data_IF_233444643218
#
_entry.id   IF_233444643218
#
_cell.length_a   1.000
_cell.length_b   1.000
_cell.length_c   1.000
_cell.angle_alpha   90.00
_cell.angle_beta   90.00
_cell.angle_gamma   90.00
#
_symmetry.space_group_name_H-M   'P 1'
#
loop_
_entity.id
_entity.type
_entity.pdbx_description
1 polymer ?
#
# COMPACT_ATOMS: atom_id res chain seq x y z
N UNK A 1 18.34 -17.36 -71.13
CA UNK A 1 16.65 -17.43 -69.96
C UNK A 1 16.78 -16.55 -68.82
N UNK A 2 16.83 -14.99 -68.88
CA UNK A 2 16.72 -14.53 -67.47
C UNK A 2 15.31 -13.67 -67.76
N UNK A 3 14.38 -14.44 -67.09
CA UNK A 3 13.16 -13.77 -66.24
C UNK A 3 12.98 -12.63 -65.20
N UNK A 4 12.74 -11.75 -66.12
CA UNK A 4 12.76 -10.10 -65.25
C UNK A 4 11.44 -10.32 -64.50
N UNK A 5 11.90 -10.39 -63.13
CA UNK A 5 10.66 -10.13 -61.36
C UNK A 5 10.44 -8.69 -62.29
N UNK A 6 8.94 -8.13 -62.88
CA UNK A 6 8.24 -6.98 -62.47
C UNK A 6 7.29 -7.05 -61.50
N UNK A 7 7.91 -6.52 -60.19
CA UNK A 7 6.98 -6.59 -59.10
C UNK A 7 6.25 -5.06 -59.15
N UNK A 8 5.18 -5.56 -59.17
CA UNK A 8 3.50 -4.42 -59.44
C UNK A 8 3.90 -3.09 -58.54
N UNK A 9 3.53 -1.47 -58.92
CA UNK A 9 3.95 -0.52 -58.11
C UNK A 9 3.17 -0.70 -56.86
N UNK A 10 1.96 -1.40 -56.91
CA UNK A 10 0.81 -1.71 -56.08
C UNK A 10 1.56 -2.90 -54.65
N UNK A 11 2.03 -4.04 -55.17
CA UNK A 11 2.91 -4.93 -54.25
C UNK A 11 4.54 -3.95 -53.47
N UNK A 12 5.30 -3.34 -54.64
CA UNK A 12 5.73 -2.10 -53.93
C UNK A 12 5.47 -1.44 -52.54
N UNK A 13 4.53 -1.00 -52.65
CA UNK A 13 3.89 0.07 -51.60
C UNK A 13 3.08 -0.45 -50.89
N UNK A 14 2.59 -1.94 -50.47
CA UNK A 14 2.23 -2.65 -49.67
C UNK A 14 3.47 -3.55 -48.78
N UNK A 15 4.44 -3.47 -49.39
CA UNK A 15 5.92 -3.95 -48.23
C UNK A 15 6.15 -2.96 -47.81
N UNK A 16 6.20 -1.71 -48.33
CA UNK A 16 6.69 -0.21 -48.05
C UNK A 16 5.82 -0.43 -46.52
N UNK A 17 4.55 -0.20 -46.94
CA UNK A 17 3.56 -0.29 -45.35
C UNK A 17 3.74 -1.04 -44.54
N UNK A 18 3.93 -2.17 -44.68
CA UNK A 18 3.99 -3.79 -43.46
C UNK A 18 5.19 -3.24 -43.12
N UNK A 19 6.58 -3.03 -43.93
CA UNK A 19 8.06 -2.85 -43.23
C UNK A 19 8.06 -1.30 -42.16
N UNK A 20 6.83 -0.42 -42.13
CA UNK A 20 6.49 0.92 -41.63
C UNK A 20 5.95 0.77 -40.04
N UNK A 21 4.95 -0.20 -40.68
CA UNK A 21 4.29 -0.97 -39.85
C UNK A 21 4.89 -1.57 -38.62
N UNK A 22 5.84 -2.66 -38.95
CA UNK A 22 6.71 -3.63 -38.35
C UNK A 22 7.78 -2.30 -37.70
N UNK A 23 8.17 -1.10 -37.76
CA UNK A 23 9.32 -1.07 -37.54
C UNK A 23 8.58 -0.01 -36.39
N UNK A 24 7.30 0.52 -36.77
CA UNK A 24 6.88 1.33 -35.56
C UNK A 24 6.20 0.56 -34.51
N UNK A 25 6.17 -0.93 -34.42
CA UNK A 25 5.86 -2.20 -33.41
C UNK A 25 7.21 -2.16 -32.37
N UNK A 26 8.34 -2.25 -33.58
CA UNK A 26 9.36 -2.05 -32.52
C UNK A 26 9.70 -0.90 -31.97
N UNK A 27 9.57 0.33 -32.69
CA UNK A 27 9.85 1.69 -31.86
C UNK A 27 9.01 1.39 -30.44
N UNK A 28 7.55 1.33 -30.77
CA UNK A 28 6.70 1.48 -29.44
C UNK A 28 7.12 0.52 -28.42
N UNK A 29 7.80 -0.93 -28.94
CA UNK A 29 7.98 -2.00 -27.50
C UNK A 29 9.57 -1.54 -26.86
N UNK A 30 9.83 -0.38 -27.71
CA UNK A 30 11.49 -0.48 -27.16
C UNK A 30 11.66 1.07 -26.32
N UNK A 31 10.16 1.99 -26.13
CA UNK A 31 10.27 2.74 -25.39
C UNK A 31 9.77 2.87 -23.94
N UNK A 32 9.06 1.55 -23.50
CA UNK A 32 8.37 1.41 -22.60
C UNK A 32 9.85 0.78 -21.11
N UNK A 33 10.73 0.72 -21.34
CA UNK A 33 11.19 0.09 -20.90
C UNK A 33 12.46 1.01 -20.11
N UNK A 34 11.96 2.15 -19.23
CA UNK A 34 13.15 2.77 -18.73
C UNK A 34 12.26 3.88 -17.82
N UNK A 35 11.49 2.98 -16.54
CA UNK A 35 11.18 4.05 -15.99
C UNK A 35 10.58 2.35 -14.81
N UNK A 36 10.59 2.93 -13.23
CA UNK A 36 11.43 1.90 -12.09
C UNK A 36 13.19 1.27 -12.13
N UNK A 37 13.96 2.18 -11.95
CA UNK A 37 14.95 1.94 -10.62
C UNK A 37 15.35 3.87 -9.99
N UNK A 38 15.28 3.97 -8.97
CA UNK A 38 16.38 4.78 -8.46
C UNK A 38 17.76 4.47 -8.26
N UNK A 39 18.55 5.41 -9.22
CA UNK A 39 20.20 5.16 -9.42
C UNK A 39 20.70 6.56 -8.22
N UNK A 40 21.20 6.13 -7.32
CA UNK A 40 21.63 6.64 -6.54
C UNK A 40 22.63 5.93 -5.39
N UNK A 41 24.41 6.44 -6.18
CA UNK A 41 25.50 6.80 -5.45
C UNK A 41 26.65 6.25 -6.16
N UNK A 42 27.93 7.46 -6.55
CA UNK A 42 28.83 7.28 -6.62
C UNK A 42 29.51 8.25 -5.98
N UNK A 43 30.03 8.43 -5.29
CA UNK A 43 31.64 8.56 -4.69
C UNK A 43 32.27 8.39 -3.17
N UNK A 44 33.58 8.16 -3.29
CA UNK A 44 34.16 9.56 -2.27
C UNK A 44 34.60 8.78 -1.14
N UNK A 45 35.27 7.48 -0.32
CA UNK A 45 36.04 7.43 0.41
C UNK A 45 36.99 8.60 0.83
N UNK A 46 36.92 9.12 2.12
CA UNK A 46 37.68 10.03 3.14
C UNK A 46 38.22 9.74 4.09
N UNK A 47 39.25 8.83 4.49
CA UNK A 47 39.39 8.67 6.02
C UNK A 47 39.83 10.14 6.54
N UNK A 48 38.93 10.11 7.78
CA UNK A 48 39.51 11.26 9.25
C UNK A 48 39.57 10.15 10.62
N UNK A 49 40.90 9.31 10.56
CA UNK A 49 41.95 10.03 11.74
C UNK A 49 40.99 10.18 12.90
N UNK A 50 40.89 9.30 13.83
CA UNK A 50 40.99 9.85 15.37
C UNK A 50 41.84 10.20 16.30
N UNK A 51 42.19 10.88 16.76
CA UNK A 51 43.10 11.43 17.75
C UNK A 51 42.39 11.63 19.41
N UNK A 52 42.76 11.04 20.04
CA UNK A 52 42.66 10.84 21.73
C UNK A 52 43.02 11.63 22.54
N UNK A 53 42.57 12.38 23.37
CA UNK A 53 43.05 13.16 24.37
C UNK A 53 42.34 12.89 25.81
N UNK A 54 43.66 11.95 26.41
CA UNK A 54 43.55 11.42 27.92
C UNK A 54 42.91 12.87 28.91
N UNK A 55 42.08 12.30 29.77
CA UNK A 55 41.81 12.87 31.00
C UNK A 55 43.01 12.44 31.84
N UNK A 56 43.48 13.36 32.78
CA UNK A 56 43.79 12.90 34.41
C UNK A 56 42.90 12.86 35.23
N UNK A 57 43.23 11.90 36.23
CA UNK A 57 42.04 11.61 37.58
C UNK A 57 42.53 12.75 38.52
N UNK A 58 41.70 12.87 39.23
CA UNK A 58 41.68 12.87 40.78
C UNK A 58 40.90 13.33 41.51
N UNK A 59 40.07 13.23 42.80
CA UNK A 59 40.11 13.62 44.00
C UNK A 59 38.62 12.95 44.72
N UNK A 60 39.28 11.41 45.51
CA UNK A 60 38.65 10.79 46.45
C UNK A 60 37.23 11.66 47.47
N UNK A 61 36.10 11.73 47.65
CA UNK A 61 35.64 11.43 48.70
C UNK A 61 34.61 10.85 48.67
N UNK A 62 34.37 9.88 50.37
CA UNK A 62 33.19 9.26 50.81
C UNK A 62 31.95 9.50 50.90
N UNK A 63 31.15 9.34 50.89
CA UNK A 63 29.69 9.38 51.28
C UNK A 63 28.36 9.17 50.81
N UNK A 64 27.55 7.96 51.56
CA UNK A 64 26.43 7.42 50.92
C UNK A 64 26.00 6.72 49.66
N UNK A 65 26.37 5.11 49.65
CA UNK A 65 26.04 3.84 49.13
C UNK A 65 24.49 3.89 48.26
N UNK A 66 23.65 4.73 48.90
CA UNK A 66 22.10 4.60 48.68
C UNK A 66 21.37 5.65 47.87
N UNK A 67 22.04 6.77 47.85
CA UNK A 67 21.56 7.94 47.28
C UNK A 67 22.24 7.70 46.09
N UNK A 68 23.41 7.38 45.75
CA UNK A 68 24.16 6.97 44.58
C UNK A 68 22.90 6.09 44.10
N UNK A 69 22.78 5.26 44.45
CA UNK A 69 22.14 4.17 43.32
C UNK A 69 20.83 4.63 42.94
N UNK A 70 20.31 5.69 43.84
CA UNK A 70 18.80 6.20 43.38
C UNK A 70 18.85 7.36 41.77
N UNK A 71 20.02 7.86 42.26
CA UNK A 71 20.23 8.94 41.15
C UNK A 71 20.76 8.42 39.96
N UNK A 72 21.21 7.11 40.22
CA UNK A 72 21.66 6.38 38.87
C UNK A 72 20.74 5.50 38.12
N UNK A 73 19.25 5.41 38.49
CA UNK A 73 18.42 5.45 37.98
C UNK A 73 17.77 6.95 37.47
N UNK A 74 17.89 8.04 37.79
CA UNK A 74 17.47 9.42 37.62
C UNK A 74 18.70 9.85 36.18
N UNK A 75 19.82 9.60 36.26
CA UNK A 75 20.51 10.01 35.19
C UNK A 75 21.03 8.99 34.09
N UNK A 76 20.39 7.63 33.86
CA UNK A 76 20.35 6.98 33.02
C UNK A 76 19.78 7.29 31.39
N UNK A 77 20.16 8.15 31.26
CA UNK A 77 19.60 9.02 29.73
C UNK A 77 19.14 7.67 29.08
N UNK A 78 18.15 7.46 28.50
CA UNK A 78 17.61 6.43 27.60
C UNK A 78 18.74 6.20 26.61
N UNK A 79 19.50 5.44 26.77
CA UNK A 79 20.49 4.90 25.55
C UNK A 79 20.07 4.99 24.15
N UNK A 80 20.54 6.13 23.89
CA UNK A 80 19.71 6.69 22.15
C UNK A 80 19.98 5.18 21.63
N UNK A 81 18.15 5.30 20.63
CA UNK A 81 17.95 4.25 19.67
C UNK A 81 19.15 4.47 18.80
N UNK A 82 20.08 5.42 18.65
CA UNK A 82 20.86 5.58 17.56
C UNK A 82 21.87 4.37 17.50
N UNK A 83 21.59 3.76 16.28
CA UNK A 83 22.11 2.94 15.46
C UNK A 83 21.83 1.42 14.96
N UNK A 84 21.04 0.92 15.76
CA UNK A 84 19.59 -0.34 15.11
C UNK A 84 19.56 -0.12 13.91
N UNK A 85 20.11 -0.65 12.94
CA UNK A 85 19.62 -1.02 11.12
C UNK A 85 18.24 -0.79 11.29
N UNK A 86 17.66 -0.11 10.54
CA UNK A 86 16.29 -0.56 10.17
C UNK A 86 15.42 -1.72 9.38
N UNK A 87 14.43 -2.40 10.10
CA UNK A 87 13.79 -3.36 9.37
C UNK A 87 14.31 -3.71 7.50
N UNK A 88 14.49 -4.66 6.82
CA UNK A 88 14.62 -4.91 5.80
C UNK A 88 13.49 -4.34 4.77
N UNK A 89 12.24 -3.81 5.48
CA UNK A 89 11.45 -3.35 4.31
C UNK A 89 11.42 -2.23 4.04
N UNK A 90 11.72 -1.16 5.25
CA UNK A 90 12.30 -0.04 4.59
C UNK A 90 12.64 0.59 3.82
N UNK A 91 13.18 1.81 3.31
CA UNK A 91 14.43 2.21 2.72
C UNK A 91 15.27 2.20 3.58
N UNK A 92 16.45 1.55 3.02
CA UNK A 92 17.87 1.30 3.42
C UNK A 92 18.05 0.66 4.09
N UNK A 93 16.81 0.18 4.57
CA UNK A 93 16.53 -1.40 5.73
C UNK A 93 17.64 -2.63 5.92
N UNK A 94 18.37 -3.17 6.77
CA UNK A 94 18.95 -4.04 6.39
C UNK A 94 18.92 -5.07 7.60
N UNK A 95 18.22 -4.98 8.35
CA UNK A 95 17.60 -5.77 9.52
C UNK A 95 16.68 -6.66 9.62
N UNK A 96 17.06 -8.20 9.17
CA UNK A 96 16.10 -9.41 8.49
C UNK A 96 15.71 -9.96 10.04
N UNK A 97 14.78 -10.27 10.07
CA UNK A 97 13.97 -11.10 10.67
C UNK A 97 15.07 -12.46 11.43
N UNK A 98 14.88 -12.42 12.48
CA UNK A 98 15.50 -13.99 13.20
C UNK A 98 14.74 -14.78 13.16
N UNK A 99 15.47 -15.99 13.47
CA UNK A 99 14.31 -17.08 13.76
C UNK A 99 13.12 -17.24 14.73
N UNK A 100 12.17 -17.29 14.68
CA UNK A 100 11.43 -17.05 15.72
C UNK A 100 10.90 -18.07 16.51
N UNK A 101 10.89 -18.24 18.31
CA UNK A 101 11.03 -19.20 18.78
C UNK A 101 9.32 -19.37 18.86
N UNK A 102 8.87 -20.61 18.84
CA UNK A 102 7.62 -20.69 18.53
C UNK A 102 6.31 -20.75 19.19
N UNK A 103 6.62 -19.93 20.31
CA UNK A 103 5.95 -19.23 21.61
C UNK A 103 4.87 -17.95 21.42
N UNK A 104 3.26 -18.02 20.76
CA UNK A 104 2.78 -16.62 20.71
C UNK A 104 2.38 -15.90 19.30
N UNK A 105 2.79 -16.16 18.16
CA UNK A 105 2.72 -15.56 16.76
C UNK A 105 1.39 -15.60 16.29
N UNK A 106 1.01 -14.55 16.62
CA UNK A 106 -0.11 -14.27 16.05
C UNK A 106 -0.53 -13.35 14.90
N UNK A 107 -0.35 -14.74 13.76
CA UNK A 107 -0.03 -14.04 12.25
C UNK A 107 -1.42 -14.28 11.04
N UNK A 108 -2.25 -14.73 12.18
CA UNK A 108 -4.04 -15.15 11.65
C UNK A 108 -4.84 -13.76 12.08
N UNK A 109 -5.78 -13.88 11.82
CA UNK A 109 -6.81 -12.54 12.55
C UNK A 109 -7.47 -13.15 13.44
N UNK A 110 -7.97 -14.01 13.50
CA UNK A 110 -8.27 -14.59 14.65
C UNK A 110 -7.56 -14.67 15.93
N UNK A 111 -6.21 -14.81 16.07
CA UNK A 111 -5.14 -14.44 16.84
C UNK A 111 -4.79 -13.26 17.14
N UNK A 112 -5.00 -12.11 16.13
CA UNK A 112 -4.20 -10.90 16.67
C UNK A 112 -4.91 -10.29 17.44
N UNK A 113 -4.06 -9.82 18.50
CA UNK A 113 -5.09 -8.82 19.86
C UNK A 113 -5.14 -7.52 19.28
N UNK A 114 -5.58 -5.98 19.67
CA UNK A 114 -6.93 -5.44 19.33
C UNK A 114 -5.42 -4.10 19.47
N UNK A 115 -5.52 -4.16 18.02
CA UNK A 115 -4.22 -3.05 17.88
C UNK A 115 -2.86 -3.84 17.17
N UNK A 116 -2.89 -4.63 17.25
CA UNK A 116 -1.93 -5.74 16.20
C UNK A 116 -1.45 -5.45 15.08
N UNK A 117 -0.44 -4.95 14.22
CA UNK A 117 -0.24 -5.08 13.48
C UNK A 117 0.76 -5.63 12.31
N UNK A 118 -0.13 -6.66 11.90
CA UNK A 118 0.13 -8.42 11.06
C UNK A 118 0.60 -8.64 9.86
N UNK A 119 0.99 -7.04 9.32
CA UNK A 119 1.68 -6.67 8.29
C UNK A 119 3.40 -6.99 8.54
N UNK A 120 4.25 -6.08 9.70
CA UNK A 120 4.90 -6.31 9.83
C UNK A 120 5.60 -7.36 10.48
N UNK A 121 4.27 -8.21 11.39
CA UNK A 121 4.73 -9.45 12.43
C UNK A 121 4.99 -10.41 11.22
N UNK A 122 3.76 -10.77 10.32
CA UNK A 122 4.37 -11.85 8.81
C UNK A 122 5.60 -11.64 8.12
N UNK A 123 6.53 -9.79 8.09
CA UNK A 123 7.48 -9.36 7.43
C UNK A 123 8.24 -9.57 7.93
N UNK A 124 8.56 -10.23 9.68
CA UNK A 124 9.10 -10.17 10.71
C UNK A 124 9.39 -11.83 10.66
N UNK A 125 8.20 -12.86 10.39
CA UNK A 125 8.52 -13.78 10.48
C UNK A 125 8.80 -14.83 9.98
N UNK A 126 10.25 -15.90 10.47
CA UNK A 126 10.75 -16.61 10.15
C UNK A 126 10.80 -18.07 10.80
N UNK A 127 9.92 -19.06 10.35
CA UNK A 127 9.69 -20.31 10.87
C UNK A 127 10.61 -20.96 11.90
N UNK A 128 10.34 -21.59 12.70
CA UNK A 128 11.71 -22.55 13.44
C UNK A 128 12.21 -23.94 12.57
N UNK A 129 13.11 -23.99 12.35
CA UNK A 129 14.27 -24.71 11.65
C UNK A 129 14.29 -24.67 10.14
N UNK A 130 13.82 -23.49 9.81
CA UNK A 130 14.03 -22.84 8.43
C UNK A 130 15.28 -23.04 7.61
N UNK A 131 15.85 -23.41 6.87
CA UNK A 131 16.80 -23.40 5.91
C UNK A 131 16.53 -22.53 4.63
N UNK A 132 17.75 -22.00 4.38
CA UNK A 132 17.39 -21.12 3.13
C UNK A 132 17.67 -22.20 1.78
N UNK A 133 18.34 -23.48 2.04
CA UNK A 133 18.99 -24.35 1.48
C UNK A 133 17.68 -25.88 1.03
N UNK A 134 17.68 -25.87 2.00
CA UNK A 134 17.56 -27.31 2.74
C UNK A 134 16.00 -27.88 2.72
N UNK A 135 15.00 -26.59 3.46
CA UNK A 135 13.99 -26.39 3.33
C UNK A 135 12.73 -26.91 2.46
N UNK A 136 11.65 -28.04 2.14
CA UNK A 136 10.75 -28.23 0.53
C UNK A 136 10.40 -26.76 0.30
N UNK A 137 10.35 -26.69 -1.04
CA UNK A 137 9.80 -25.29 -1.88
C UNK A 137 8.60 -25.89 -2.08
N UNK A 138 7.78 -24.52 -1.65
CA UNK A 138 6.15 -24.48 -1.76
C UNK A 138 5.65 -23.74 -3.20
N UNK A 139 4.74 -24.88 -3.54
CA UNK A 139 4.67 -24.74 -5.09
C UNK A 139 3.35 -23.57 -5.08
N UNK A 140 3.12 -22.60 -5.42
CA UNK A 140 2.16 -21.71 -5.70
C UNK A 140 1.71 -21.30 -7.26
N UNK A 141 0.28 -21.69 -7.35
CA UNK A 141 -0.72 -22.14 -8.62
C UNK A 141 -1.08 -20.58 -8.58
N UNK A 142 -1.01 -19.49 -9.48
CA UNK A 142 -1.37 -18.51 -10.35
C UNK A 142 -2.82 -18.71 -11.09
N UNK A 143 -4.17 -19.06 -10.90
CA UNK A 143 -4.85 -19.19 -11.20
C UNK A 143 -5.19 -18.50 -12.50
N UNK A 144 -5.16 -17.30 -12.51
CA UNK A 144 -5.43 -16.43 -13.15
C UNK A 144 -4.28 -15.77 -14.59
N UNK A 145 -3.16 -16.78 -13.98
CA UNK A 145 -1.98 -16.59 -15.35
C UNK A 145 -1.39 -15.49 -14.65
N UNK A 146 0.27 -15.37 -14.65
CA UNK A 146 1.40 -14.42 -14.43
C UNK A 146 0.79 -13.13 -14.71
N UNK A 147 0.63 -12.91 -16.11
CA UNK A 147 0.02 -11.33 -16.06
C UNK A 147 -0.31 -10.33 -15.52
N UNK A 148 -1.58 -11.09 -14.67
CA UNK A 148 -2.45 -10.70 -14.10
C UNK A 148 -2.01 -10.29 -13.05
N UNK A 149 -0.55 -10.32 -12.56
CA UNK A 149 0.35 -10.11 -11.22
C UNK A 149 1.10 -9.38 -11.61
N UNK A 150 1.86 -9.52 -13.23
CA UNK A 150 3.00 -8.95 -13.32
C UNK A 150 4.20 -9.38 -12.79
N UNK A 151 4.38 -10.67 -12.73
CA UNK A 151 5.19 -11.27 -12.32
C UNK A 151 5.90 -12.48 -13.01
N UNK A 152 6.58 -13.26 -12.86
CA UNK A 152 6.86 -14.27 -13.72
C UNK A 152 7.27 -15.95 -12.93
N UNK A 153 7.19 -16.84 -14.10
CA UNK A 153 7.41 -17.91 -13.11
C UNK A 153 8.13 -18.75 -12.71
N UNK A 154 8.56 -19.24 -11.52
CA UNK A 154 9.68 -19.67 -10.82
C UNK A 154 9.51 -18.87 -9.40
N UNK A 155 11.48 -18.73 -9.03
CA UNK A 155 11.03 -18.35 -7.52
C UNK A 155 11.91 -16.56 -7.46
N UNK A 156 11.98 -16.13 -8.69
CA UNK A 156 12.37 -14.91 -8.90
C UNK A 156 11.88 -14.02 -7.85
N UNK A 157 10.71 -14.05 -7.72
CA UNK A 157 10.04 -12.97 -6.60
C UNK A 157 10.04 -13.27 -5.38
N UNK A 158 10.62 -13.85 -4.51
CA UNK A 158 10.97 -14.70 -3.53
C UNK A 158 12.79 -14.42 -2.91
N UNK A 159 13.50 -14.30 -3.80
CA UNK A 159 15.04 -13.99 -3.78
C UNK A 159 15.68 -12.73 -2.37
N UNK A 160 14.60 -12.09 -2.32
CA UNK A 160 14.73 -10.42 -1.23
C UNK A 160 14.02 -10.99 -0.10
N UNK A 161 13.67 -12.30 -0.71
CA UNK A 161 12.38 -12.15 1.13
C UNK A 161 13.13 -13.39 2.46
N UNK A 162 13.31 -13.05 3.70
CA UNK A 162 13.49 -13.80 4.26
C UNK A 162 13.22 -15.25 4.26
N UNK A 163 12.40 -15.75 4.08
CA UNK A 163 11.37 -16.75 3.74
C UNK A 163 11.16 -16.93 1.97
N UNK A 164 12.28 -17.39 1.43
CA UNK A 164 11.99 -17.41 -0.11
C UNK A 164 11.91 -19.11 -0.63
N UNK A 165 11.82 -19.78 -0.10
CA UNK A 165 11.40 -21.24 -0.71
C UNK A 165 10.47 -21.43 -1.08
N UNK A 166 9.86 -20.61 -1.93
CA UNK A 166 8.47 -20.77 -2.55
C UNK A 166 8.62 -20.74 -4.39
N UNK A 167 7.54 -21.00 -5.13
CA UNK A 167 7.56 -20.92 -6.44
C UNK A 167 6.58 -20.80 -7.15
N UNK A 168 6.63 -19.94 -7.81
CA UNK A 168 5.29 -19.66 -8.74
C UNK A 168 4.98 -20.32 -10.17
N UNK A 169 3.67 -20.83 -9.90
CA UNK A 169 3.55 -21.38 -11.58
C UNK A 169 2.55 -21.00 -12.02
N UNK A 170 1.58 -21.79 -13.40
CA UNK A 170 0.21 -21.41 -13.81
C UNK A 170 0.00 -23.17 -14.10
N UNK A 171 0.48 -23.68 -14.23
CA UNK A 171 0.16 -25.19 -14.60
C UNK A 171 -0.98 -26.02 -13.95
N UNK A 172 -2.02 -25.30 -14.10
CA UNK A 172 -3.35 -26.62 -13.75
C UNK A 172 -3.41 -27.81 -13.75
N UNK A 173 -2.32 -28.69 -14.62
CA UNK A 173 -2.29 -30.10 -14.28
C UNK A 173 -1.50 -30.51 -13.14
N UNK A 174 -1.08 -29.61 -12.52
CA UNK A 174 -0.15 -29.85 -11.11
C UNK A 174 -0.88 -29.12 -10.26
N UNK A 175 -1.71 -29.10 -9.81
CA UNK A 175 -2.63 -27.61 -9.40
C UNK A 175 -3.33 -28.74 -7.93
N UNK A 176 -3.11 -30.20 -8.38
CA UNK A 176 -3.64 -31.01 -7.29
C UNK A 176 -2.39 -31.11 -6.10
N UNK A 177 -1.42 -31.03 -6.81
CA UNK A 177 0.24 -31.39 -6.14
C UNK A 177 0.43 -29.75 -5.52
N UNK A 178 0.04 -28.92 -5.67
CA UNK A 178 0.69 -27.73 -5.69
C UNK A 178 0.23 -27.25 -3.68
N UNK A 179 0.87 -26.30 -3.27
CA UNK A 179 0.90 -25.65 -1.85
C UNK A 179 -0.30 -25.18 -1.88
N UNK A 180 -0.45 -23.97 -2.37
CA UNK A 180 -1.45 -23.42 -2.73
C UNK A 180 -1.74 -22.94 -3.86
N UNK A 181 -3.27 -22.46 -4.32
CA UNK A 181 -4.06 -21.90 -5.34
C UNK A 181 -4.55 -20.25 -4.97
N UNK A 182 -3.96 -19.54 -5.73
CA UNK A 182 -4.40 -18.42 -5.61
C UNK A 182 -5.36 -17.58 -6.61
N UNK A 183 -6.55 -17.54 -6.68
CA UNK A 183 -7.47 -16.69 -7.48
C UNK A 183 -8.15 -15.68 -7.33
N UNK A 184 -7.22 -14.75 -8.47
CA UNK A 184 -7.21 -13.14 -8.68
C UNK A 184 -8.68 -12.77 -9.13
N UNK A 185 -9.63 -11.66 -8.09
CA UNK A 185 -10.97 -11.00 -8.64
C UNK A 185 -12.46 -11.61 -8.73
N UNK A 186 -11.93 -13.24 -9.01
CA UNK A 186 -13.05 -14.23 -9.91
C UNK A 186 -12.22 -15.72 -9.27
N UNK A 187 -13.15 -16.41 -8.87
CA UNK A 187 -13.05 -17.92 -8.77
C UNK A 187 -13.61 -18.43 -10.29
N UNK A 188 -12.72 -19.23 -10.97
CA UNK A 188 -13.10 -20.64 -11.83
C UNK A 188 -12.95 -21.54 -11.31
N UNK A 189 -14.00 -22.50 -10.95
CA UNK A 189 -13.85 -23.93 -10.86
C UNK A 189 -12.34 -24.67 -11.17
N UNK A 190 -12.09 -25.18 -10.14
CA UNK A 190 -10.68 -26.29 -10.44
C UNK A 190 -11.25 -27.59 -10.76
N UNK A 191 -12.37 -27.76 -11.01
CA UNK A 191 -12.91 -29.19 -11.30
C UNK A 191 -12.36 -30.37 -10.34
N UNK A 192 -11.73 -29.88 -9.35
CA UNK A 192 -11.07 -30.93 -8.11
C UNK A 192 -11.68 -29.81 -6.75
N UNK A 193 -11.91 -30.97 -5.93
CA UNK A 193 -11.61 -30.14 -4.24
C UNK A 193 -10.35 -30.54 -3.53
N UNK A 194 -10.56 -28.95 -3.06
CA UNK A 194 -9.14 -28.74 -2.27
C UNK A 194 -8.66 -29.62 -1.37
N UNK A 195 -7.22 -30.27 -1.65
CA UNK A 195 -6.83 -31.28 -0.80
C UNK A 195 -6.71 -30.50 0.63
N UNK A 196 -6.17 -31.65 1.77
CA UNK A 196 -6.30 -31.28 2.65
C UNK A 196 -5.22 -30.12 3.06
N UNK A 197 -3.90 -30.76 3.03
CA UNK A 197 -2.45 -29.59 2.97
C UNK A 197 -2.86 -28.54 1.94
N UNK A 198 -3.50 -28.29 1.08
CA UNK A 198 -3.19 -26.52 0.03
C UNK A 198 -4.23 -25.96 0.50
N UNK A 199 -3.70 -24.91 0.37
CA UNK A 199 -4.26 -23.57 0.79
C UNK A 199 -4.82 -23.51 -0.88
N UNK A 200 -6.19 -22.44 -0.64
CA UNK A 200 -6.60 -21.94 -1.55
C UNK A 200 -6.84 -20.55 -0.71
N UNK A 201 -6.84 -19.54 -1.91
CA UNK A 201 -6.73 -17.68 -1.54
C UNK A 201 -7.27 -16.82 -2.62
N UNK A 202 -8.45 -16.53 -1.94
CA UNK A 202 -9.13 -15.37 -2.59
C UNK A 202 -8.34 -14.01 -2.63
N UNK A 203 -7.79 -13.29 -3.28
CA UNK A 203 -7.09 -11.65 -3.86
C UNK A 203 -8.20 -11.00 -4.33
N UNK A 204 -8.44 -9.53 -3.70
CA UNK A 204 -9.36 -8.95 -4.07
C UNK A 204 -8.79 -7.62 -3.88
N UNK A 205 -8.60 -6.81 -4.60
CA UNK A 205 -8.37 -5.21 -4.58
C UNK A 205 -9.25 -4.69 -4.72
N UNK A 206 -10.35 -4.66 -5.75
CA UNK A 206 -11.93 -4.15 -6.04
C UNK A 206 -12.92 -3.90 -4.58
N UNK A 207 -13.12 -3.40 -4.39
CA UNK A 207 -14.91 -3.43 -3.01
C UNK A 207 -16.14 -4.17 -3.51
N UNK A 208 -16.57 -4.43 -2.40
CA UNK A 208 -17.12 -5.57 -2.60
C UNK A 208 -18.30 -4.93 -3.80
N UNK A 209 -19.01 -4.10 -4.18
CA UNK A 209 -19.56 -3.65 -5.21
C UNK A 209 -19.05 -4.10 -6.39
N UNK A 210 -17.86 -3.94 -6.54
CA UNK A 210 -17.22 -3.83 -7.69
C UNK A 210 -16.50 -5.79 -7.89
N UNK A 211 -16.84 -6.23 -7.07
CA UNK A 211 -16.10 -7.94 -7.25
C UNK A 211 -17.45 -8.76 -7.58
N UNK A 212 -17.06 -10.02 -8.37
CA UNK A 212 -18.07 -10.93 -8.69
C UNK A 212 -18.62 -11.41 -7.20
N UNK A 213 -20.12 -12.26 -7.36
CA UNK A 213 -20.33 -13.32 -6.73
C UNK A 213 -19.70 -14.08 -6.08
N UNK A 214 -19.70 -14.23 -4.98
CA UNK A 214 -18.74 -15.70 -3.90
C UNK A 214 -19.94 -16.61 -3.21
N UNK A 215 -20.88 -16.51 -3.50
CA UNK A 215 -21.93 -17.31 -2.68
C UNK A 215 -21.64 -18.77 -3.00
N UNK A 216 -21.10 -19.13 -4.27
CA UNK A 216 -20.56 -20.77 -4.76
C UNK A 216 -19.57 -21.17 -4.09
N UNK A 217 -18.59 -20.50 -3.17
CA UNK A 217 -17.22 -20.35 -2.63
C UNK A 217 -17.77 -20.46 -1.19
N UNK A 218 -18.80 -21.23 -0.26
CA UNK A 218 -18.94 -21.73 1.00
C UNK A 218 -18.02 -23.03 1.49
N UNK A 219 -17.39 -23.04 2.39
CA UNK A 219 -16.46 -24.10 2.66
C UNK A 219 -15.17 -24.04 1.91
N UNK A 220 -15.00 -23.09 0.65
CA UNK A 220 -13.55 -23.27 -1.00
C UNK A 220 -12.71 -22.84 0.01
N UNK A 221 -12.61 -21.66 0.04
CA UNK A 221 -11.84 -20.59 0.36
C UNK A 221 -11.07 -20.92 1.95
N UNK A 222 -9.82 -20.87 2.13
CA UNK A 222 -8.94 -21.11 3.12
C UNK A 222 -8.54 -19.57 4.12
N UNK A 223 -7.71 -18.47 2.56
CA UNK A 223 -7.77 -17.48 3.06
C UNK A 223 -7.93 -16.12 2.61
N UNK A 224 -7.33 -14.97 2.21
CA UNK A 224 -8.06 -14.02 1.78
C UNK A 224 -6.79 -13.11 1.88
N UNK A 225 -6.78 -12.70 0.85
CA UNK A 225 -5.79 -11.73 0.59
C UNK A 225 -6.50 -10.34 -0.19
N UNK A 226 -6.68 -9.79 0.79
CA UNK A 226 -7.28 -8.26 0.78
C UNK A 226 -7.34 -7.04 1.15
N UNK A 227 -7.21 -5.78 0.81
CA UNK A 227 -7.27 -4.56 1.41
C UNK A 227 -8.07 -4.88 2.62
N UNK A 228 -8.71 -5.11 3.42
CA UNK A 228 -9.71 -5.26 4.51
C UNK A 228 -8.07 -5.81 5.55
N UNK A 229 -8.46 -5.17 6.84
CA UNK A 229 -7.35 -5.27 7.74
C UNK A 229 -7.71 -6.69 8.85
N UNK A 230 -8.70 -7.65 8.52
CA UNK A 230 -9.50 -8.95 9.12
C UNK A 230 -8.97 -10.13 7.90
N UNK A 231 -8.02 -9.12 6.75
CA UNK A 231 -8.30 -10.64 5.71
C UNK A 231 -6.44 -11.73 6.27
N UNK A 232 -6.35 -13.02 5.65
CA UNK A 232 -5.39 -13.55 6.47
C UNK A 232 -4.04 -12.45 6.21
N UNK A 233 -4.00 -12.87 4.32
CA UNK A 233 -2.43 -11.61 4.11
C UNK A 233 -3.47 -10.18 3.94
N UNK A 234 -2.84 -9.02 4.41
CA UNK A 234 -3.71 -7.95 4.40
C UNK A 234 -3.10 -7.10 2.85
N UNK A 235 -3.47 -7.15 2.05
CA UNK A 235 -3.23 -6.30 0.34
C UNK A 235 -3.29 -4.95 0.42
N UNK A 236 -2.92 -3.80 1.65
CA UNK A 236 -3.44 -2.77 1.44
C UNK A 236 -2.82 -1.90 0.09
N UNK A 237 -3.35 -0.92 -0.73
CA UNK A 237 -2.54 -0.37 -1.55
C UNK A 237 -1.17 0.55 -0.94
N UNK A 238 -0.73 1.28 0.15
CA UNK A 238 0.24 1.34 0.36
C UNK A 238 -0.08 1.39 2.12
N UNK A 239 0.57 1.66 3.01
CA UNK A 239 1.09 1.40 4.28
C UNK A 239 1.79 2.09 4.54
N UNK A 240 1.98 2.78 5.65
CA UNK A 240 2.89 3.65 6.26
C UNK A 240 2.76 3.47 7.57
N UNK A 241 4.20 3.55 8.03
CA UNK A 241 4.79 3.33 9.70
C UNK A 241 5.89 4.21 9.88
N UNK A 242 5.80 4.78 11.01
CA UNK A 242 6.15 5.37 12.07
C UNK A 242 7.63 5.08 11.88
N UNK A 243 8.83 5.86 12.39
CA UNK A 243 10.22 5.88 12.45
C UNK A 243 10.06 5.15 14.34
N UNK A 244 9.67 6.40 15.08
CA UNK A 244 9.18 5.77 16.57
C UNK A 244 7.84 6.21 16.70
N UNK A 245 6.67 5.00 16.87
CA UNK A 245 5.63 5.53 17.40
C UNK A 245 4.79 6.58 18.34
N UNK A 246 5.83 7.37 18.58
CA UNK A 246 5.80 8.83 20.17
C UNK A 246 6.00 9.39 19.31
N UNK A 247 6.41 9.60 18.62
CA UNK A 247 7.02 10.90 17.26
C UNK A 247 5.88 10.76 16.36
N UNK A 248 5.16 11.36 16.30
CA UNK A 248 3.82 11.37 15.27
C UNK A 248 3.82 13.13 14.42
N UNK A 249 4.66 14.05 15.09
CA UNK A 249 4.56 15.41 14.61
C UNK A 249 6.10 15.69 14.59
N UNK A 250 6.77 16.81 13.71
CA UNK A 250 8.24 17.23 13.33
C UNK A 250 7.73 18.99 12.78
N UNK A 251 8.31 19.54 13.73
CA UNK A 251 8.13 21.19 13.04
C UNK A 251 8.97 20.69 10.96
N UNK A 252 8.08 21.49 10.67
CA UNK A 252 8.75 21.73 9.38
C UNK A 252 9.07 23.37 8.82
N UNK A 253 10.00 22.98 8.23
CA UNK A 253 10.61 24.11 7.62
C UNK A 253 10.15 25.02 6.36
N UNK A 254 9.20 24.02 5.38
CA UNK A 254 8.37 24.31 3.86
C UNK A 254 7.08 24.80 4.94
N UNK A 255 7.06 26.13 4.44
CA UNK A 255 5.46 26.24 3.84
C UNK A 255 4.58 25.82 2.77
N UNK A 256 3.72 24.86 3.23
CA UNK A 256 2.98 24.25 1.97
C UNK A 256 2.12 24.95 1.79
N UNK A 257 1.40 26.10 2.36
CA UNK A 257 0.50 26.96 1.44
C UNK A 257 1.06 27.97 0.77
N UNK A 258 2.13 27.95 0.85
CA UNK A 258 2.64 29.54 0.20
C UNK A 258 2.47 29.36 -1.58
N UNK A 259 2.35 30.89 -2.03
CA UNK A 259 1.67 30.45 -3.68
C UNK A 259 0.81 29.51 -3.70
N UNK A 260 0.07 28.77 -3.17
CA UNK A 260 -1.00 27.80 -3.44
C UNK A 260 -2.41 28.94 -3.47
N UNK A 261 -3.06 29.21 -4.63
CA UNK A 261 -4.01 30.18 -5.24
C UNK A 261 -5.54 29.25 -5.43
N UNK A 262 -5.46 27.87 -5.60
CA UNK A 262 -6.49 27.14 -5.92
C UNK A 262 -7.13 26.56 -4.38
N UNK A 263 -8.22 26.35 -4.52
CA UNK A 263 -9.08 25.79 -2.98
C UNK A 263 -8.52 24.39 -3.39
N UNK A 264 -9.86 23.37 -4.10
CA UNK A 264 -9.80 22.04 -4.24
C UNK A 264 -10.07 21.67 -5.63
N UNK A 265 -9.15 20.54 -5.73
CA UNK A 265 -8.70 19.81 -6.70
C UNK A 265 -9.62 18.65 -6.81
N UNK A 266 -10.41 17.55 -7.66
CA UNK A 266 -10.69 16.44 -7.66
C UNK A 266 -10.40 15.90 -9.19
N UNK A 267 -9.88 14.81 -8.96
CA UNK A 267 -9.58 14.34 -10.55
C UNK A 267 -10.18 12.79 -10.31
N UNK A 268 -11.49 12.65 -11.16
CA UNK A 268 -12.55 11.61 -11.85
C UNK A 268 -12.57 11.69 -12.74
N UNK A 269 -13.21 9.71 -12.96
CA UNK A 269 -13.53 9.59 -14.22
C UNK A 269 -15.05 8.47 -14.21
N UNK A 270 -15.28 7.82 -12.46
CA UNK A 270 -16.01 7.39 -12.87
C UNK A 270 -17.15 8.03 -11.77
N UNK A 271 -18.35 8.46 -12.92
CA UNK A 271 -19.36 9.83 -12.31
C UNK A 271 -20.49 8.66 -11.75
N UNK A 272 -20.43 7.61 -12.15
CA UNK A 272 -21.84 6.61 -11.30
C UNK A 272 -21.18 5.70 -10.35
N UNK A 273 -20.68 6.67 -9.14
CA UNK A 273 -20.04 5.56 -8.18
C UNK A 273 -21.17 5.15 -7.31
N UNK A 274 -21.64 4.67 -6.57
CA UNK A 274 -22.84 4.29 -5.74
C UNK A 274 -22.50 4.76 -4.31
N UNK A 275 -21.97 5.84 -3.72
CA UNK A 275 -21.41 6.59 -2.52
C UNK A 275 -21.68 7.61 -2.42
N UNK A 276 -22.61 8.46 -4.00
CA UNK A 276 -22.84 9.66 -3.97
C UNK A 276 -21.74 10.67 -4.22
N UNK A 277 -20.70 10.23 -4.08
CA UNK A 277 -19.33 11.26 -3.97
C UNK A 277 -19.63 12.31 -5.33
N UNK A 278 -20.20 12.41 -6.38
CA UNK A 278 -20.29 13.17 -7.47
C UNK A 278 -21.47 14.18 -6.57
N UNK A 279 -22.66 13.58 -6.26
CA UNK A 279 -23.88 14.92 -5.92
C UNK A 279 -22.77 15.76 -4.58
N UNK A 280 -22.32 14.42 -3.44
CA UNK A 280 -21.29 15.79 -2.75
C UNK A 280 -20.27 16.51 -3.23
N UNK A 281 -19.57 15.95 -3.99
CA UNK A 281 -18.47 17.18 -4.54
C UNK A 281 -19.07 18.18 -5.19
N UNK A 282 -20.27 18.16 -5.96
CA UNK A 282 -21.30 19.27 -6.76
C UNK A 282 -21.77 20.42 -5.78
N UNK A 283 -22.24 19.23 -4.58
CA UNK A 283 -23.01 20.44 -3.34
C UNK A 283 -21.69 20.95 -3.02
N UNK A 284 -20.49 20.29 -2.49
CA UNK A 284 -19.63 21.26 -1.91
C UNK A 284 -18.79 22.27 -2.99
N UNK A 285 -18.88 22.25 -4.29
CA UNK A 285 -18.76 23.39 -5.49
C UNK A 285 -19.74 24.55 -4.99
N UNK A 286 -20.72 24.54 -4.71
CA UNK A 286 -21.83 26.01 -4.22
C UNK A 286 -20.99 26.62 -3.56
N UNK A 287 -20.15 26.28 -2.29
CA UNK A 287 -19.60 27.08 -1.03
C UNK A 287 -18.01 27.12 -1.06
N UNK A 288 -17.47 26.55 -1.88
CA UNK A 288 -16.02 26.46 -2.12
C UNK A 288 -15.51 26.16 -3.21
N UNK A 289 -14.27 26.86 -3.62
CA UNK A 289 -13.98 26.45 -5.08
C UNK A 289 -13.33 25.17 -5.47
N UNK A 290 -14.21 24.02 -6.04
CA UNK A 290 -13.66 22.66 -6.50
C UNK A 290 -13.39 22.75 -8.25
N UNK A 291 -12.48 22.60 -8.46
CA UNK A 291 -11.83 21.86 -10.15
C UNK A 291 -11.86 20.66 -10.00
N UNK A 292 -13.29 19.96 -11.34
CA UNK A 292 -13.32 18.55 -10.74
C UNK A 292 -12.18 18.40 -12.52
N UNK A 293 -11.30 17.31 -12.57
CA UNK A 293 -10.69 16.95 -13.32
C UNK A 293 -11.19 15.83 -13.89
N UNK A 294 -11.09 15.37 -15.36
CA UNK A 294 -11.63 14.16 -16.09
C UNK A 294 -12.83 14.00 -16.40
N UNK A 295 -13.39 12.58 -16.98
CA UNK A 295 -14.92 12.55 -17.34
C UNK A 295 -15.90 12.79 -16.57
N UNK A 296 -16.08 13.31 -15.52
CA UNK A 296 -17.32 13.73 -14.59
C UNK A 296 -16.90 15.39 -13.97
N UNK A 297 -16.17 16.17 -14.96
CA UNK A 297 -15.66 17.72 -14.75
C UNK A 297 -15.48 18.84 -16.14
N UNK A 298 -15.02 19.80 -15.89
CA UNK A 298 -14.51 20.52 -17.22
C UNK A 298 -13.45 20.51 -17.33
N UNK A 299 -12.68 20.49 -16.15
CA UNK A 299 -11.08 20.31 -16.29
C UNK A 299 -10.44 19.20 -16.92
N UNK A 300 -9.51 18.96 -17.52
CA UNK A 300 -8.84 17.93 -18.36
C UNK A 300 -7.19 17.60 -17.78
N UNK A 301 -7.67 16.29 -17.13
CA UNK A 301 -6.16 15.24 -16.71
C UNK A 301 -5.99 14.63 -17.71
N UNK A 302 -5.59 14.19 -18.79
CA UNK A 302 -5.15 13.05 -19.25
C UNK A 302 -4.38 12.07 -18.64
N UNK A 303 -4.75 10.33 -18.56
CA UNK A 303 -3.98 9.52 -17.89
C UNK A 303 -2.41 9.09 -18.59
N UNK A 304 -2.17 9.79 -19.77
CA UNK A 304 -0.86 9.86 -20.46
C UNK A 304 -0.30 10.88 -19.92
N UNK A 305 -0.51 11.82 -19.36
CA UNK A 305 0.12 13.09 -18.31
C UNK A 305 -0.38 13.22 -17.01
N UNK A 306 -0.57 12.52 -16.14
CA UNK A 306 -0.97 11.91 -14.92
C UNK A 306 -0.28 12.27 -13.76
N UNK A 307 1.32 12.34 -14.33
CA UNK A 307 2.43 12.82 -13.24
C UNK A 307 2.27 14.93 -13.80
N UNK A 308 2.13 15.52 -15.02
CA UNK A 308 1.81 16.40 -14.55
C UNK A 308 0.59 17.22 -13.81
N UNK A 309 -0.55 16.55 -14.18
CA UNK A 309 -1.85 16.63 -12.99
C UNK A 309 -1.37 16.77 -11.64
N UNK A 310 -0.53 15.60 -11.25
CA UNK A 310 -0.18 15.80 -9.44
C UNK A 310 0.86 16.58 -8.95
N UNK A 311 1.77 17.27 -10.06
CA UNK A 311 2.21 18.49 -9.87
C UNK A 311 1.70 19.38 -9.83
N UNK A 312 0.33 19.73 -10.13
CA UNK A 312 -0.89 20.99 -9.65
C UNK A 312 -1.15 20.85 -8.55
N UNK A 313 -0.94 19.71 -8.14
CA UNK A 313 -1.73 19.27 -6.59
C UNK A 313 -1.02 19.77 -5.88
N UNK A 314 0.93 20.25 -6.27
CA UNK A 314 1.60 20.41 -5.08
C UNK A 314 2.05 21.99 -5.50
N UNK A 315 2.19 22.52 -6.56
CA UNK A 315 1.81 24.13 -6.94
C UNK A 315 0.85 24.83 -6.50
N UNK A 316 -0.73 24.63 -7.05
CA UNK A 316 -1.75 25.20 -7.31
C UNK A 316 -2.90 24.90 -6.03
N UNK A 317 -3.13 23.71 -5.61
CA UNK A 317 -3.82 23.64 -4.86
C UNK A 317 -3.57 23.26 -3.40
N UNK A 318 -5.03 23.58 -2.57
CA UNK A 318 -4.91 23.33 -0.78
C UNK A 318 -4.91 21.82 -0.69
N UNK A 319 -6.20 21.91 -1.04
CA UNK A 319 -7.19 20.59 -0.83
C UNK A 319 -7.33 19.73 -1.99
N UNK A 320 -7.42 17.97 -2.08
CA UNK A 320 -7.77 17.35 -2.41
C UNK A 320 -8.79 16.24 -2.24
N UNK A 321 -10.02 16.01 -3.08
CA UNK A 321 -10.77 15.43 -3.06
C UNK A 321 -9.98 13.58 -3.01
N UNK A 322 -9.79 13.05 -2.59
CA UNK A 322 -9.56 11.40 -2.31
C UNK A 322 -10.68 10.87 -2.41
N UNK A 323 -12.02 10.96 -2.72
CA UNK A 323 -12.89 10.38 -2.62
C UNK A 323 -12.71 9.02 -3.51
N UNK A 324 -13.47 7.74 -2.80
CA UNK A 324 -13.50 6.51 -3.32
C UNK A 324 -14.74 6.18 -3.83
N UNK A 325 -14.91 5.22 -3.93
CA UNK A 325 -15.59 5.14 -5.76
C UNK A 325 -17.29 4.33 -4.75
N UNK A 326 -16.85 3.97 -3.62
CA UNK A 326 -17.76 3.21 -2.78
C UNK A 326 -17.31 3.51 -1.16
N UNK A 327 -18.31 3.35 -0.08
CA UNK A 327 -18.08 3.34 1.64
C UNK A 327 -18.04 2.01 1.53
N UNK A 328 -16.64 1.43 1.67
CA UNK A 328 -16.82 0.03 2.39
C UNK A 328 -15.61 0.00 3.73
N UNK A 329 -15.96 -0.82 4.25
CA UNK A 329 -14.97 -1.30 5.70
C UNK A 329 -13.42 -1.27 4.74
N UNK A 330 -12.80 -0.58 5.48
CA UNK A 330 -10.97 -0.57 4.94
C UNK A 330 -10.78 -0.16 3.42
N UNK A 331 -11.70 0.36 2.85
CA UNK A 331 -11.18 0.83 1.75
C UNK A 331 -10.54 2.19 1.50
N UNK A 332 -9.76 1.89 1.36
CA UNK A 332 -9.05 2.83 1.19
C UNK A 332 -7.96 2.80 0.05
N UNK A 333 -7.80 3.60 -1.20
CA UNK A 333 -6.57 3.27 -2.16
C UNK A 333 -5.97 4.59 -2.52
N UNK A 334 -5.42 4.20 -3.73
CA UNK A 334 -4.20 5.27 -4.40
C UNK A 334 -5.04 6.09 -4.53
N UNK A 335 -6.03 6.92 -4.14
CA UNK A 335 -6.87 8.18 -4.26
C UNK A 335 -6.16 9.11 -3.26
N UNK A 336 -6.07 8.34 -1.90
CA UNK A 336 -5.61 8.59 -0.57
C UNK A 336 -4.03 8.82 -0.63
N UNK A 337 -3.11 7.44 -0.37
CA UNK A 337 -2.12 7.33 -0.05
C UNK A 337 -1.35 8.14 -0.94
N UNK A 338 -1.54 7.87 -2.38
CA UNK A 338 -0.83 7.98 -4.08
C UNK A 338 -1.24 9.78 -4.27
N UNK A 339 -2.09 10.07 -4.45
CA UNK A 339 -2.47 11.04 -5.74
C UNK A 339 -2.54 12.40 -3.84
N UNK A 340 -2.91 11.90 -2.70
CA UNK A 340 -3.25 13.22 -1.78
C UNK A 340 -2.20 12.97 -0.83
N UNK A 341 -1.39 12.09 -0.24
CA UNK A 341 -0.51 12.35 1.07
C UNK A 341 1.15 12.50 0.23
N UNK A 342 1.31 11.60 -1.10
CA UNK A 342 2.49 11.62 -1.79
C UNK A 342 2.45 13.03 -2.21
N UNK A 343 1.60 14.05 -2.03
CA UNK A 343 1.67 15.67 -2.34
C UNK A 343 1.70 16.41 -0.89
N UNK A 344 2.18 17.65 -2.06
CA UNK A 344 2.05 18.76 -1.10
C UNK A 344 0.29 19.37 -0.78
N UNK A 345 -0.53 18.55 -0.91
CA UNK A 345 -2.06 19.05 -0.27
C UNK A 345 -2.58 18.38 0.93
N UNK A 346 -3.56 18.88 1.52
CA UNK A 346 -4.27 18.01 2.36
C UNK A 346 -5.73 17.13 1.49
N UNK A 347 -5.41 15.94 1.65
CA UNK A 347 -6.33 15.03 1.45
C UNK A 347 -7.96 15.68 2.23
N UNK A 348 -8.93 15.50 1.42
CA UNK A 348 -9.86 15.26 2.23
C UNK A 348 -11.03 13.78 1.52
N UNK A 349 -11.07 13.04 2.17
CA UNK A 349 -11.59 11.61 2.24
C UNK A 349 -12.47 11.50 2.25
N UNK A 350 -13.23 10.33 1.36
CA UNK A 350 -14.57 10.09 1.70
C UNK A 350 -14.36 7.94 0.98
N UNK A 351 -15.19 7.11 1.98
CA UNK A 351 -14.91 5.66 1.63
C UNK A 351 -14.82 4.79 2.64
N UNK A 352 -13.59 4.67 3.43
CA UNK A 352 -13.81 3.92 4.39
C UNK A 352 -14.63 4.64 6.08
N UNK A 353 -14.60 3.85 6.75
CA UNK A 353 -14.89 4.86 8.04
C UNK A 353 -13.94 5.70 8.42
N UNK A 354 -14.13 6.94 9.46
CA UNK A 354 -13.17 7.64 10.18
C UNK A 354 -12.21 7.06 11.10
N UNK A 355 -12.63 5.83 11.84
CA UNK A 355 -11.88 4.61 12.31
C UNK A 355 -10.49 4.37 11.49
N UNK A 356 -11.29 4.16 10.54
CA UNK A 356 -10.41 2.84 9.33
C UNK A 356 -8.88 3.98 8.80
N UNK A 357 -9.67 4.94 8.30
CA UNK A 357 -8.56 5.95 7.91
C UNK A 357 -7.77 6.54 8.99
N UNK A 358 -8.45 6.78 9.77
CA UNK A 358 -7.28 6.84 11.71
C UNK A 358 -6.21 5.87 11.93
N UNK A 359 -6.32 4.90 11.66
CA UNK A 359 -5.71 3.09 11.77
C UNK A 359 -4.41 3.26 10.84
N UNK A 360 -4.80 4.01 9.14
CA UNK A 360 -3.73 3.83 8.15
C UNK A 360 -3.14 5.42 7.83
N UNK A 361 -3.52 6.09 8.26
CA UNK A 361 -3.27 7.53 7.71
C UNK A 361 -1.83 8.31 8.82
N UNK A 362 -0.92 8.85 8.33
CA UNK A 362 -0.13 9.36 8.97
C UNK A 362 -1.15 10.10 9.87
N UNK A 363 -0.79 11.06 11.45
CA UNK A 363 -1.45 11.53 12.34
C UNK A 363 -1.99 12.49 11.44
N UNK A 364 -2.80 13.38 11.98
CA UNK A 364 -3.84 14.32 11.39
C UNK A 364 -3.21 15.23 9.97
N UNK A 365 -3.15 14.22 9.25
CA UNK A 365 -2.76 14.40 7.62
C UNK A 365 -3.97 14.47 6.63
N UNK A 366 -5.28 14.53 7.14
CA UNK A 366 -6.46 14.22 6.64
C UNK A 366 -7.69 15.24 6.78
N UNK A 367 -8.52 15.55 6.66
CA UNK A 367 -10.00 15.54 6.35
C UNK A 367 -10.80 14.45 6.28
N UNK A 368 -11.95 14.05 7.10
CA UNK A 368 -12.91 13.63 6.77
C UNK A 368 -14.01 14.29 6.74
N UNK A 369 -14.85 13.24 5.36
CA UNK A 369 -16.30 14.44 5.27
C UNK A 369 -17.66 13.89 6.00
N UNK A 370 -17.16 12.92 6.86
CA UNK A 370 -18.44 12.36 8.24
C UNK A 370 -18.15 12.97 8.99
N UNK A 371 -16.66 13.87 9.31
CA UNK A 371 -16.85 14.34 10.53
C UNK A 371 -17.42 16.25 10.24
N UNK A 372 -18.29 16.26 9.19
CA UNK A 372 -19.45 17.49 9.28
C UNK A 372 -20.43 17.24 8.82
N UNK A 373 -21.04 17.82 9.23
CA UNK A 373 -22.98 17.57 9.06
C UNK A 373 -23.46 17.82 7.22
N UNK A 374 -22.58 17.96 7.13
CA UNK A 374 -22.88 18.83 5.40
C UNK A 374 -21.44 19.43 4.74
N UNK A 375 -21.84 19.06 2.99
CA UNK A 375 -20.95 19.67 2.20
C UNK A 375 -20.45 21.39 2.65
N UNK A 376 -21.79 22.22 3.35
CA UNK A 376 -21.71 23.45 3.35
C UNK A 376 -20.80 23.91 4.69
N UNK A 377 -21.09 22.68 5.60
CA UNK A 377 -20.30 22.93 6.78
C UNK A 377 -18.34 22.62 6.57
N UNK A 378 -18.28 21.60 6.13
CA UNK A 378 -16.82 21.02 5.55
C UNK A 378 -16.41 22.28 4.50
N UNK A 379 -16.92 23.08 3.50
CA UNK A 379 -16.71 24.48 2.82
C UNK A 379 -15.90 25.50 4.02
N UNK A 380 -16.68 25.24 4.95
CA UNK A 380 -16.62 26.87 5.69
C UNK A 380 -15.54 26.19 6.40
N UNK A 381 -15.26 25.20 7.00
CA UNK A 381 -14.05 24.61 7.65
C UNK A 381 -12.81 24.52 6.69
N UNK A 382 -13.11 24.17 5.26
CA UNK A 382 -11.76 24.44 4.51
C UNK A 382 -11.86 25.50 4.29
N UNK A 383 -12.55 26.48 4.17
CA UNK A 383 -12.18 28.02 4.12
C UNK A 383 -11.37 28.93 5.46
N UNK A 384 -11.99 28.20 6.41
CA UNK A 384 -11.00 28.60 7.90
C UNK A 384 -9.52 28.22 8.01
N UNK A 385 -9.16 26.94 7.24
CA UNK A 385 -7.70 26.72 6.64
C UNK A 385 -6.86 27.40 5.54
N UNK A 386 -8.05 27.53 4.80
CA UNK A 386 -7.55 28.49 3.72
C UNK A 386 -6.98 29.61 4.20
N UNK A 387 -7.52 30.06 5.04
CA UNK A 387 -7.12 31.76 5.38
C UNK A 387 -6.07 31.53 6.81
N UNK A 388 -5.77 30.42 7.11
CA UNK A 388 -4.66 30.37 8.52
C UNK A 388 -3.85 29.50 7.93
N UNK A 389 -2.47 29.50 8.08
CA UNK A 389 -1.69 28.99 7.26
C UNK A 389 -0.93 28.65 8.09
N UNK A 390 -1.05 28.92 9.32
CA UNK A 390 -0.22 28.04 10.46
C UNK A 390 -1.56 26.94 10.74
N UNK A 391 -2.79 26.94 10.71
CA UNK A 391 -3.61 25.34 10.62
C UNK A 391 -3.23 24.76 9.77
N UNK A 392 -3.14 25.31 8.42
CA UNK A 392 -2.76 24.56 7.59
C UNK A 392 -1.70 23.96 7.39
N UNK A 393 -0.43 24.07 7.44
CA UNK A 393 0.66 24.08 7.79
C UNK A 393 0.68 22.80 9.04
N UNK A 394 -0.23 23.37 9.91
CA UNK A 394 -0.11 21.35 10.81
C UNK A 394 -0.56 20.93 10.45
N UNK A 395 -1.32 20.59 9.19
CA UNK A 395 -1.24 18.67 9.05
C UNK A 395 -0.79 18.77 7.86
N UNK A 396 0.81 19.13 7.66
CA UNK A 396 2.06 18.28 7.28
C UNK A 396 3.03 18.12 8.21
N UNK A 397 3.08 18.36 10.26
CA UNK A 397 3.20 17.84 10.89
C UNK A 397 4.02 16.72 10.77
N UNK A 398 3.44 15.80 10.58
CA UNK A 398 3.76 13.96 10.40
C UNK A 398 4.97 13.64 9.04
N UNK A 399 4.89 14.54 8.00
CA UNK A 399 6.43 14.72 7.57
C UNK A 399 7.34 14.62 7.91
N UNK A 400 8.01 13.51 7.50
CA UNK A 400 9.70 12.85 8.35
C UNK A 400 9.63 11.97 9.46
N UNK A 401 8.22 11.77 9.87
CA UNK A 401 7.75 11.08 11.22
C UNK A 401 8.15 9.34 10.71
N UNK A 402 7.54 9.34 9.66
CA UNK A 402 7.36 7.71 8.88
C UNK A 402 7.60 7.87 7.62
N UNK A 403 7.18 6.48 7.05
CA UNK A 403 7.41 6.10 5.36
C UNK A 403 5.94 5.23 5.27
N UNK A 404 6.09 5.35 3.92
CA UNK A 404 5.48 4.27 3.42
C UNK A 404 6.10 3.29 2.64
N UNK A 405 5.47 2.00 3.14
CA UNK A 405 6.73 0.61 2.96
C UNK A 405 5.68 0.01 2.08
N UNK A 406 6.56 -0.62 1.00
CA UNK A 406 6.29 -2.13 0.77
C UNK A 406 5.70 -3.44 1.40
N UNK A 407 4.30 -3.39 1.26
CA UNK A 407 4.19 -5.03 2.50
C UNK A 407 4.34 -6.07 1.82
N UNK A 408 5.09 -6.43 0.85
CA UNK A 408 5.98 -7.21 -0.11
C UNK A 408 4.89 -8.47 0.22
N UNK A 409 4.20 -8.42 -0.34
CA UNK A 409 2.76 -9.41 -0.30
C UNK A 409 3.34 -11.03 -0.56
N UNK A 410 4.35 -10.64 -1.69
CA UNK A 410 4.83 -12.30 -2.09
C UNK A 410 5.99 -13.43 -0.98
N UNK A 411 6.54 -11.91 -0.40
CA UNK A 411 7.45 -12.80 0.88
C UNK A 411 6.85 -13.05 1.95
N UNK A 412 5.60 -12.34 2.67
CA UNK A 412 4.39 -12.70 3.42
C UNK A 412 3.95 -13.84 2.86
N UNK A 413 3.36 -14.08 2.10
CA UNK A 413 2.81 -15.20 1.80
C UNK A 413 3.53 -16.26 1.84
N UNK A 414 4.93 -16.57 1.10
CA UNK A 414 5.81 -17.16 1.61
C UNK A 414 6.21 -17.68 2.73
N UNK A 415 6.43 -16.43 3.99
CA UNK A 415 6.52 -16.86 4.52
C UNK A 415 5.31 -17.43 5.21
N UNK A 416 4.41 -17.03 5.68
CA UNK A 416 3.06 -18.00 5.86
C UNK A 416 2.95 -19.66 5.14
N UNK A 417 2.95 -19.78 4.06
CA UNK A 417 2.60 -20.94 3.62
C UNK A 417 3.96 -22.20 4.28
N UNK A 418 4.81 -21.71 4.87
CA UNK A 418 5.76 -22.42 5.89
C UNK A 418 5.29 -22.11 7.17
N UNK A 419 4.34 -21.09 7.92
CA UNK A 419 3.75 -21.38 9.11
C UNK A 419 3.33 -22.48 9.46
N UNK A 420 3.66 -22.72 10.40
CA UNK A 420 2.31 -24.00 11.19
C UNK A 420 1.08 -23.56 11.39
N UNK A 421 0.48 -23.35 10.46
CA UNK A 421 -0.88 -22.24 10.49
C UNK A 421 -1.88 -23.33 11.02
N UNK A 422 -3.19 -23.24 11.70
CA UNK A 422 -4.10 -23.98 12.36
C UNK A 422 -5.09 -24.19 10.22
N UNK A 423 -5.26 -25.09 10.68
CA UNK A 423 -6.53 -25.70 9.23
C UNK A 423 -7.81 -24.75 9.91
N UNK A 424 -8.00 -23.86 8.95
CA UNK A 424 -9.35 -22.67 8.84
C UNK A 424 -9.90 -22.66 7.41
N UNK A 425 -11.14 -22.80 7.75
CA UNK A 425 -11.80 -22.86 6.27
C UNK A 425 -12.50 -21.39 6.66
N UNK A 426 -13.10 -20.20 5.29
CA UNK A 426 -14.43 -19.74 5.04
C UNK A 426 -15.53 -20.33 5.27
N UNK A 427 -16.40 -20.36 6.13
CA UNK A 427 -17.44 -21.16 6.03
C UNK A 427 -18.30 -20.37 4.50
N UNK A 428 -19.26 -19.40 5.02
CA UNK A 428 -19.23 -18.55 3.86
C UNK A 428 -18.63 -17.00 3.64
N UNK A 429 -17.31 -17.20 2.76
CA UNK A 429 -16.57 -16.15 2.21
C UNK A 429 -17.05 -14.90 1.65
N UNK A 430 -18.27 -15.30 0.77
CA UNK A 430 -19.39 -14.00 0.42
C UNK A 430 -20.26 -13.68 1.87
N UNK A 431 -20.94 -13.82 2.65
CA UNK A 431 -20.53 -13.25 3.56
C UNK A 431 -19.91 -12.41 4.37
N UNK A 432 -18.83 -13.19 4.61
CA UNK A 432 -17.45 -12.54 5.24
C UNK A 432 -17.29 -10.99 4.03
N UNK A 433 -17.27 -10.86 2.51
CA UNK A 433 -17.21 -10.40 2.20
C UNK A 433 -18.11 -8.86 1.59
N UNK A 434 -19.24 -9.82 1.72
CA UNK A 434 -20.30 -8.74 1.08
C UNK A 434 -21.84 -8.58 2.57
N UNK A 435 -21.46 -8.82 3.31
CA UNK A 435 -22.43 -9.15 4.79
C UNK A 435 -23.01 -8.01 4.66
N UNK A 436 -23.98 -7.90 5.66
CA UNK A 436 -24.67 -6.52 6.58
C UNK A 436 -23.10 -5.63 7.17
N UNK A 437 -23.31 -4.70 6.63
CA UNK A 437 -22.26 -3.68 7.18
C UNK A 437 -20.73 -3.43 6.68
N UNK A 438 -20.42 -3.97 5.42
CA UNK A 438 -19.55 -4.03 4.89
C UNK A 438 -19.16 -2.78 4.70
N UNK A 439 -20.28 -2.67 3.49
CA UNK A 439 -20.53 -1.24 2.85
C UNK A 439 -21.71 -0.61 2.67
N UNK A 440 -21.60 0.52 3.20
CA UNK A 440 -22.79 0.92 2.90
C UNK A 440 -23.16 2.11 1.45
N UNK A 441 -24.03 2.30 1.06
CA UNK A 441 -24.61 3.74 0.68
C UNK A 441 -24.44 4.95 0.78
N UNK A 442 -24.90 5.11 1.89
CA UNK A 442 -24.76 6.17 2.87
C UNK A 442 -23.72 6.78 3.43
N UNK A 443 -23.72 8.02 4.11
CA UNK A 443 -22.38 8.00 5.05
C UNK A 443 -22.74 7.08 6.26
N UNK A 444 -21.76 6.92 6.79
CA UNK A 444 -21.25 6.08 7.87
C UNK A 444 -22.37 6.47 9.21
N UNK A 445 -22.20 7.74 9.11
CA UNK A 445 -23.15 8.10 10.72
C UNK A 445 -24.29 7.97 10.08
N UNK A 446 -25.29 7.75 8.95
CA UNK A 446 -26.71 7.36 8.82
C UNK A 446 -26.94 5.75 8.74
N UNK A 447 -25.48 5.21 8.97
CA UNK A 447 -25.84 3.69 8.09
C UNK A 447 -25.63 2.98 9.97
N UNK A 448 -25.52 3.95 11.05
CA UNK A 448 -25.56 3.16 12.23
C UNK A 448 -27.17 3.22 12.98
N UNK A 449 -28.20 3.85 11.83
CA UNK A 449 -29.50 4.61 12.47
C UNK A 449 -30.16 3.50 12.07
N UNK A 450 -30.01 2.73 11.02
CA UNK A 450 -30.53 1.34 10.47
C UNK A 450 -29.53 0.03 10.52
#
# INVERSE_FOLDING_TARGET
>A
MVASLRVSLRKALLLVICFSLITFLLFTTSTVKVLWFPLGEQLGNKRTVLEHNEVPETYESNGNSAVAEWLLTLTSKPHSKENLPKDWYFKGGSRKPKEYANDGVHLLPEQADFGDDRIQKQLMFVPKGYDEFTTPVKNIILWNGLNAWNVHSGNAVFEQCPVSRCSLDTSKSRAMDADAILFKDSYSSSGFSRPKNQVWILYLLECPYHTSNFARLQGVINWTATYRMDSDIVAPYEKWIYYDDNVKEKSQHKDYAANKTKKVAWFVSNCGAKNHRLAYATELSKYIQVDIYGACGSFTCPRSSSQKCFEILNRDYKFYLAFENSNCQDYITEKFFVNGLQHDVIPVVMGARPSEYEKAAPHRSYIHTDNFESPEELAQYLNQLDNDDEQYNSYFRWKGTGEFVNTFFWCRLCAMLHAPLPHKVYDDVNEWWRGKNVCTRSSWRKAKEN
#
